data_IF_244657411453
#
_entry.id   IF_244657411453
#
_cell.length_a   1.000
_cell.length_b   1.000
_cell.length_c   1.000
_cell.angle_alpha   90.00
_cell.angle_beta   90.00
_cell.angle_gamma   90.00
#
_symmetry.space_group_name_H-M   'P 1'
#
loop_
_entity.id
_entity.type
_entity.pdbx_description
1 polymer ?
#
# COMPACT_ATOMS: atom_id res chain seq x y z
N UNK A 1 -7.71 3.79 -19.19
CA UNK A 1 -7.14 2.91 -18.00
C UNK A 1 -6.07 4.50 -17.73
N UNK A 2 -5.56 4.15 -16.61
CA UNK A 2 -4.33 4.87 -16.14
C UNK A 2 -3.31 3.41 -15.08
N UNK A 3 -2.62 3.62 -16.55
CA UNK A 3 -1.27 2.40 -15.59
C UNK A 3 -1.24 2.81 -14.48
N UNK A 4 -0.11 1.58 -13.67
CA UNK A 4 0.62 2.06 -12.17
C UNK A 4 1.63 2.83 -12.91
N UNK A 5 2.13 3.49 -12.53
CA UNK A 5 3.63 4.51 -12.54
C UNK A 5 3.98 4.83 -10.78
N UNK A 6 4.93 4.97 -10.09
CA UNK A 6 5.70 4.98 -9.38
C UNK A 6 5.51 6.27 -8.61
N UNK A 7 5.46 7.29 -9.51
CA UNK A 7 5.45 8.81 -9.31
C UNK A 7 4.24 8.96 -8.71
N UNK A 8 2.64 8.24 -8.72
CA UNK A 8 1.34 8.27 -8.43
C UNK A 8 0.87 7.36 -7.60
N UNK A 9 1.76 6.24 -7.62
CA UNK A 9 1.47 4.67 -6.74
C UNK A 9 0.05 4.33 -6.42
N UNK A 10 -1.07 4.20 -7.85
CA UNK A 10 -2.03 3.21 -7.91
C UNK A 10 -2.26 3.81 -9.44
N UNK A 11 -3.05 2.77 -9.99
CA UNK A 11 -3.52 2.32 -11.07
C UNK A 11 -5.22 2.35 -11.07
N UNK A 12 -5.80 2.77 -12.12
CA UNK A 12 -7.45 3.51 -12.39
C UNK A 12 -7.79 2.62 -13.45
N UNK A 13 -8.91 1.47 -13.50
CA UNK A 13 -9.94 0.78 -15.03
C UNK A 13 -10.77 1.80 -15.50
N UNK A 14 -11.60 2.09 -16.65
CA UNK A 14 -13.11 2.31 -16.57
C UNK A 14 -13.74 0.95 -16.78
N UNK A 15 -14.67 0.66 -16.25
CA UNK A 15 -15.04 -0.88 -16.59
C UNK A 15 -16.75 -0.54 -16.86
N UNK A 16 -17.15 -1.96 -17.51
CA UNK A 16 -18.78 -2.08 -17.63
C UNK A 16 -19.43 -3.14 -16.85
N UNK A 17 -20.18 -2.88 -16.26
CA UNK A 17 -20.79 -4.09 -14.67
C UNK A 17 -21.94 -3.72 -15.11
N UNK A 18 -23.21 -4.69 -15.76
CA UNK A 18 -24.13 -4.94 -15.76
C UNK A 18 -25.23 -3.62 -16.06
N UNK A 19 -24.49 -3.42 -16.90
CA UNK A 19 -24.82 -2.11 -18.04
C UNK A 19 -24.65 -0.43 -17.22
N UNK A 20 -23.70 -0.64 -16.30
CA UNK A 20 -23.56 0.37 -15.28
C UNK A 20 -21.86 0.72 -15.56
N UNK A 21 -21.20 1.78 -15.55
CA UNK A 21 -19.53 2.64 -15.58
C UNK A 21 -18.99 2.55 -14.84
N UNK A 22 -18.00 1.96 -13.98
CA UNK A 22 -17.32 2.10 -13.16
C UNK A 22 -16.08 3.04 -13.34
N UNK A 23 -15.08 3.68 -12.75
CA UNK A 23 -13.87 3.49 -12.49
C UNK A 23 -13.24 3.25 -10.97
N UNK A 24 -12.69 1.86 -11.29
CA UNK A 24 -11.68 1.11 -10.45
C UNK A 24 -10.59 1.70 -10.23
N UNK A 25 -10.15 2.16 -9.05
CA UNK A 25 -9.15 2.11 -8.11
C UNK A 25 -7.85 1.65 -7.54
N UNK A 26 -7.22 0.84 -7.54
CA UNK A 26 -6.36 0.42 -6.62
C UNK A 26 -5.09 1.04 -6.21
N UNK A 27 -4.54 1.27 -5.24
CA UNK A 27 -3.01 1.39 -5.36
C UNK A 27 -2.53 1.40 -4.03
N UNK A 28 -1.64 2.58 -3.20
CA UNK A 28 -1.01 2.52 -1.66
C UNK A 28 -2.04 3.00 -1.15
N UNK A 29 -2.10 2.74 0.06
CA UNK A 29 -3.33 3.21 0.99
C UNK A 29 -3.17 4.28 1.31
N UNK A 30 -1.63 5.46 1.33
CA UNK A 30 -1.50 6.15 2.02
C UNK A 30 -2.09 7.56 0.63
N UNK A 31 -1.67 7.02 -0.49
CA UNK A 31 -2.16 7.61 -1.73
C UNK A 31 -3.95 7.47 -1.70
N UNK A 32 -4.54 6.38 -1.50
CA UNK A 32 -5.69 6.57 -1.33
C UNK A 32 -6.68 7.22 -0.50
N UNK A 33 -6.28 7.12 0.93
CA UNK A 33 -6.62 7.76 1.50
C UNK A 33 -6.68 9.69 1.02
N UNK A 34 -6.04 9.85 0.72
CA UNK A 34 -6.33 11.20 0.29
C UNK A 34 -6.78 11.79 -0.79
N UNK A 35 -7.63 10.50 -1.67
CA UNK A 35 -8.42 10.64 -3.28
C UNK A 35 -9.88 10.05 -2.84
N UNK A 36 -10.03 9.68 -1.75
CA UNK A 36 -11.26 9.09 -1.47
C UNK A 36 -12.39 10.36 -0.59
N UNK A 37 -13.58 10.20 -0.50
CA UNK A 37 -14.52 11.17 0.38
C UNK A 37 -15.67 10.44 0.92
N UNK A 38 -15.57 8.86 1.06
CA UNK A 38 -16.12 8.34 1.04
C UNK A 38 -16.11 6.66 1.39
N UNK A 39 -16.65 6.13 2.39
CA UNK A 39 -16.47 4.76 2.13
C UNK A 39 -17.42 3.73 2.75
N UNK A 40 -17.40 2.43 1.90
CA UNK A 40 -18.82 1.39 1.92
C UNK A 40 -19.04 0.98 3.50
N UNK A 41 -20.35 1.39 4.31
CA UNK A 41 -20.29 0.64 5.20
C UNK A 41 -21.40 -0.16 4.81
N UNK A 42 -21.89 -0.59 5.97
CA UNK A 42 -22.56 -2.14 6.28
C UNK A 42 -23.88 -2.16 5.28
N UNK A 43 -24.36 -1.09 4.39
CA UNK A 43 -25.17 -0.78 3.74
C UNK A 43 -25.38 0.28 2.93
N UNK A 44 -24.88 1.10 3.55
CA UNK A 44 -24.69 2.85 2.43
C UNK A 44 -23.39 3.19 2.60
N UNK A 45 -22.98 4.47 1.23
CA UNK A 45 -21.95 4.90 1.25
C UNK A 45 -21.88 6.21 2.32
N UNK A 46 -20.96 5.94 3.21
CA UNK A 46 -20.88 7.43 4.36
C UNK A 46 -19.44 7.78 4.59
N UNK A 47 -19.65 8.82 4.93
CA UNK A 47 -17.96 9.88 4.88
C UNK A 47 -16.80 8.84 5.69
N UNK A 48 -15.60 9.19 4.55
CA UNK A 48 -14.37 8.15 5.21
C UNK A 48 -14.29 8.68 6.47
N UNK A 49 -13.52 7.90 7.00
CA UNK A 49 -12.89 8.31 8.37
C UNK A 49 -11.41 8.48 8.34
N UNK A 50 -10.72 8.95 8.26
CA UNK A 50 -9.26 8.50 7.13
C UNK A 50 -8.10 7.85 8.62
N UNK A 51 -8.24 8.64 10.10
CA UNK A 51 -7.80 8.52 11.13
C UNK A 51 -8.18 7.05 11.22
N UNK A 52 -9.44 5.83 10.66
CA UNK A 52 -9.40 4.75 11.31
C UNK A 52 -8.90 3.90 10.44
N UNK A 53 -9.01 4.48 9.29
CA UNK A 53 -7.98 3.58 7.93
C UNK A 53 -6.30 3.49 8.73
N UNK A 54 -5.89 4.83 8.66
CA UNK A 54 -4.27 4.78 9.01
C UNK A 54 -3.50 3.95 10.10
N UNK A 55 -4.72 4.09 11.08
CA UNK A 55 -4.48 3.13 12.56
C UNK A 55 -4.25 1.38 11.92
N UNK A 56 -5.62 1.35 11.42
CA UNK A 56 -5.79 -0.33 11.00
C UNK A 56 -4.63 -0.71 9.75
N UNK A 57 -4.11 0.23 8.67
CA UNK A 57 -2.76 0.41 8.12
C UNK A 57 -1.46 -0.11 8.75
N UNK A 58 -0.99 1.12 9.92
CA UNK A 58 0.19 1.07 10.71
C UNK A 58 -0.11 -0.40 11.50
N UNK A 59 -1.22 -0.81 12.02
CA UNK A 59 -1.14 -2.03 12.54
C UNK A 59 -1.13 -3.43 11.73
N UNK A 60 -1.48 -3.33 10.76
CA UNK A 60 -1.12 -4.57 9.65
C UNK A 60 0.16 -4.51 8.72
N UNK A 61 0.48 -3.43 8.65
CA UNK A 61 2.05 -3.35 8.30
C UNK A 61 2.97 -3.59 9.48
N UNK A 62 2.78 -3.50 10.59
CA UNK A 62 3.87 -4.11 11.96
C UNK A 62 3.74 -5.96 11.97
N UNK A 63 2.45 -6.18 11.21
CA UNK A 63 2.65 -7.67 10.48
C UNK A 63 3.32 -7.77 9.55
N UNK A 64 4.42 -6.88 8.86
CA UNK A 64 4.73 -7.05 7.92
C UNK A 64 4.04 -7.69 6.18
N UNK A 65 2.76 -7.09 6.97
CA UNK A 65 1.51 -6.82 5.48
C UNK A 65 1.84 -5.78 4.58
N UNK A 66 1.94 -6.41 3.35
CA UNK A 66 2.02 -5.29 2.34
C UNK A 66 0.54 -4.70 1.98
N UNK A 67 0.29 -3.43 2.46
CA UNK A 67 -1.45 -2.93 2.30
C UNK A 67 -1.61 -2.36 0.96
N UNK A 68 -2.64 -2.58 0.01
CA UNK A 68 -3.31 -2.23 -0.95
C UNK A 68 -4.74 -2.13 -0.41
N UNK A 69 -5.08 -0.61 -1.40
CA UNK A 69 -6.06 0.08 -1.08
C UNK A 69 -7.24 -0.26 -2.25
N UNK A 70 -8.48 0.01 -2.04
CA UNK A 70 -9.34 -0.26 -3.87
C UNK A 70 -10.34 0.68 -3.46
N UNK A 71 -10.88 1.10 -4.37
CA UNK A 71 -11.62 2.50 -4.45
C UNK A 71 -12.48 2.16 -6.05
N UNK A 72 -14.00 2.95 -5.97
CA UNK A 72 -14.57 3.12 -6.77
C UNK A 72 -15.48 4.52 -6.85
N UNK A 73 -15.38 4.82 -8.48
CA UNK A 73 -16.86 5.69 -8.61
C UNK A 73 -17.87 5.17 -9.71
N UNK A 74 -19.04 5.33 -9.60
CA UNK A 74 -19.86 5.28 -10.75
C UNK A 74 -19.63 6.08 -11.75
N UNK A 75 -19.89 6.31 -13.09
CA UNK A 75 -19.56 7.18 -14.07
C UNK A 75 -20.60 7.12 -14.96
N UNK A 76 -20.82 8.19 -15.60
CA UNK A 76 -21.96 8.18 -17.20
C UNK A 76 -21.74 7.01 -18.18
N UNK A 77 -22.85 6.69 -18.29
CA UNK A 77 -22.11 5.62 -19.76
C UNK A 77 -21.31 5.91 -20.48
N UNK A 78 -21.80 7.14 -20.79
CA UNK A 78 -21.12 8.26 -22.44
C UNK A 78 -19.35 8.04 -21.85
N UNK A 79 -19.03 7.52 -20.51
CA UNK A 79 -17.42 8.16 -20.36
C UNK A 79 -17.00 7.03 -20.94
N UNK A 80 -15.83 7.84 -22.32
CA UNK A 80 -15.16 6.38 -22.64
C UNK A 80 -13.86 6.72 -22.36
N UNK A 81 -13.38 7.19 -21.54
CA UNK A 81 -11.52 7.29 -20.94
C UNK A 81 -11.69 8.04 -19.84
N UNK A 82 -10.93 7.97 -19.37
CA UNK A 82 -10.24 8.28 -17.68
C UNK A 82 -9.07 8.72 -17.55
N UNK A 83 -8.98 10.45 -17.08
CA UNK A 83 -7.72 10.95 -16.45
C UNK A 83 -7.41 11.06 -15.29
N UNK A 84 -6.77 11.58 -14.44
CA UNK A 84 -6.42 11.96 -13.21
C UNK A 84 -7.63 12.71 -12.48
N UNK A 85 -7.85 13.99 -13.29
CA UNK A 85 -9.06 14.27 -12.80
C UNK A 85 -10.29 13.86 -12.46
N UNK A 86 -10.39 12.81 -13.18
CA UNK A 86 -11.90 12.11 -13.07
C UNK A 86 -11.71 11.60 -11.57
N UNK A 87 -10.40 11.34 -11.14
CA UNK A 87 -10.43 10.87 -9.19
C UNK A 87 -10.23 11.59 -8.70
N UNK A 88 -10.83 13.45 -8.84
CA UNK A 88 -10.64 13.70 -7.06
C UNK A 88 -11.88 14.00 -6.35
N UNK A 89 -12.78 13.37 -6.85
CA UNK A 89 -14.07 13.49 -6.04
C UNK A 89 -15.03 12.28 -6.17
N UNK A 90 -15.88 12.22 -5.22
CA UNK A 90 -16.43 11.18 -5.40
C UNK A 90 -16.32 9.80 -5.30
N UNK A 91 -15.03 9.72 -5.24
CA UNK A 91 -13.94 8.33 -4.88
C UNK A 91 -14.76 7.88 -3.75
N UNK A 92 -14.74 6.06 -3.91
CA UNK A 92 -15.54 5.53 -2.27
C UNK A 92 -15.09 4.64 -2.28
N UNK A 93 -13.96 4.64 -0.92
CA UNK A 93 -13.42 3.34 -0.49
C UNK A 93 -14.30 2.41 -0.55
N UNK A 94 -13.89 0.82 -0.59
CA UNK A 94 -14.19 0.13 -1.11
C UNK A 94 -13.60 -1.10 0.24
N UNK A 95 -12.04 -1.06 0.38
CA UNK A 95 -11.64 -2.14 1.42
C UNK A 95 -9.96 -1.92 1.17
N UNK A 96 -9.63 -2.30 2.00
CA UNK A 96 -7.96 -2.96 1.76
C UNK A 96 -8.04 -3.76 2.37
N UNK A 97 -6.80 -4.62 1.60
CA UNK A 97 -5.77 -6.03 1.37
C UNK A 97 -4.46 -6.20 2.26
N UNK A 98 -4.49 -7.19 3.20
CA UNK A 98 -3.03 -7.29 3.65
C UNK A 98 -2.85 -8.61 2.77
N UNK A 99 -1.09 -8.25 2.20
CA UNK A 99 -0.75 -9.30 1.80
C UNK A 99 0.78 -9.23 1.68
N UNK A 100 0.89 -10.85 2.36
CA UNK A 100 2.17 -11.30 2.67
C UNK A 100 2.89 -12.12 1.89
N UNK A 101 4.10 -11.08 1.82
CA UNK A 101 5.40 -12.54 0.97
C UNK A 101 6.13 -12.96 2.16
N UNK A 102 6.05 -14.00 2.77
CA UNK A 102 6.46 -14.60 3.91
C UNK A 102 8.27 -14.86 3.53
N UNK A 103 9.03 -14.60 4.57
CA UNK A 103 10.39 -15.03 4.06
C UNK A 103 10.70 -16.18 4.04
N UNK A 104 11.68 -16.83 3.16
CA UNK A 104 11.93 -17.84 2.88
C UNK A 104 12.89 -18.35 3.96
N UNK A 105 12.44 -19.64 4.12
CA UNK A 105 13.45 -20.31 5.30
C UNK A 105 14.98 -20.30 4.97
N UNK A 106 15.39 -20.34 3.75
CA UNK A 106 16.87 -20.05 3.21
C UNK A 106 17.11 -18.79 3.09
N UNK A 107 16.59 -17.88 3.78
CA UNK A 107 17.17 -16.60 4.01
C UNK A 107 17.55 -16.68 5.59
N UNK A 108 16.40 -16.81 6.21
CA UNK A 108 16.99 -16.72 7.61
C UNK A 108 17.75 -17.79 7.82
N UNK A 109 18.18 -18.71 7.52
CA UNK A 109 19.31 -20.11 7.72
C UNK A 109 20.52 -18.85 6.87
N UNK A 110 20.44 -18.03 5.71
CA UNK A 110 21.70 -17.19 5.46
C UNK A 110 22.18 -16.41 6.31
N UNK A 111 21.02 -15.39 6.50
CA UNK A 111 21.53 -14.81 7.52
C UNK A 111 22.10 -15.12 8.78
N UNK A 112 21.85 -15.99 9.68
CA UNK A 112 22.50 -17.10 10.86
C UNK A 112 23.58 -16.90 10.28
N UNK A 113 23.96 -17.95 8.99
CA UNK A 113 25.43 -18.33 8.73
C UNK A 113 26.19 -16.82 8.46
N UNK A 114 25.67 -16.11 8.38
CA UNK A 114 26.61 -14.48 7.92
C UNK A 114 27.12 -13.95 9.25
N UNK A 115 25.98 -13.66 10.32
CA UNK A 115 26.17 -13.53 11.50
C UNK A 115 27.30 -14.43 12.29
N UNK A 116 27.23 -15.28 11.98
CA UNK A 116 28.08 -16.09 13.07
C UNK A 116 29.65 -16.31 12.16
N UNK A 117 29.96 -15.53 10.97
CA UNK A 117 31.02 -15.47 9.99
C UNK A 117 31.33 -14.04 10.15
N UNK A 118 30.81 -12.93 11.10
CA UNK A 118 30.87 -11.69 11.63
C UNK A 118 31.04 -11.14 10.28
N UNK A 119 30.00 -11.58 9.43
CA UNK A 119 29.44 -10.59 8.28
C UNK A 119 27.95 -9.64 8.52
N UNK A 120 28.53 -8.21 7.97
CA UNK A 120 27.14 -7.49 8.66
C UNK A 120 26.53 -7.64 7.05
N UNK A 121 24.76 -7.81 7.95
CA UNK A 121 24.02 -7.98 7.06
C UNK A 121 23.25 -6.88 6.63
N UNK A 122 22.75 -6.39 5.81
CA UNK A 122 21.29 -4.69 5.55
C UNK A 122 20.42 -5.18 4.59
N UNK A 123 19.60 -4.73 4.78
CA UNK A 123 18.06 -5.01 3.60
C UNK A 123 17.94 -3.85 2.98
N UNK A 124 17.17 -4.05 1.68
CA UNK A 124 16.77 -3.24 0.84
C UNK A 124 15.89 -2.98 -0.25
N UNK A 125 14.81 -2.40 0.53
CA UNK A 125 13.26 -2.50 -0.01
C UNK A 125 12.91 -1.74 -0.55
N UNK A 126 11.91 -1.90 -1.54
CA UNK A 126 10.77 -0.56 -1.66
C UNK A 126 9.44 -0.93 -0.59
N UNK A 127 9.62 -1.83 -0.07
CA UNK A 127 8.31 -1.52 0.76
C UNK A 127 8.39 -0.56 2.06
N UNK A 128 7.15 -0.09 2.61
CA UNK A 128 6.88 0.79 3.98
C UNK A 128 7.80 0.39 4.62
N UNK A 129 8.35 2.05 5.49
CA UNK A 129 9.17 1.31 6.71
C UNK A 129 8.94 0.31 7.88
N UNK A 130 7.66 0.33 7.79
CA UNK A 130 6.97 0.00 9.60
C UNK A 130 6.85 -1.87 8.77
N UNK A 131 6.87 -2.32 6.99
CA UNK A 131 6.81 -3.58 7.06
C UNK A 131 8.19 -3.75 6.87
N UNK A 132 9.42 -2.99 6.07
CA UNK A 132 10.60 -3.45 6.18
C UNK A 132 11.10 -4.06 7.58
N UNK A 133 10.81 -3.19 8.40
CA UNK A 133 11.33 -3.26 9.77
C UNK A 133 10.65 -4.99 10.72
N UNK A 134 9.59 -5.11 10.59
CA UNK A 134 8.67 -5.84 10.74
C UNK A 134 9.72 -7.75 9.92
N UNK A 135 9.53 -6.90 8.68
CA UNK A 135 10.41 -8.41 7.96
C UNK A 135 11.65 -8.35 8.73
N UNK A 136 12.87 -7.65 8.88
CA UNK A 136 13.99 -7.73 9.28
C UNK A 136 14.07 -8.14 10.39
N UNK A 137 12.67 -8.15 11.28
CA UNK A 137 12.83 -8.96 13.15
C UNK A 137 12.85 -10.00 12.34
N UNK A 138 12.14 -10.25 11.83
CA UNK A 138 10.80 -12.10 11.35
C UNK A 138 12.63 -12.65 10.62
N UNK A 139 13.45 -12.42 10.12
CA UNK A 139 14.22 -12.38 9.17
C UNK A 139 15.77 -12.83 10.11
N UNK A 140 15.87 -12.19 11.39
CA UNK A 140 16.92 -12.09 12.41
C UNK A 140 18.02 -10.87 12.07
N UNK A 141 17.69 -10.32 11.50
CA UNK A 141 18.29 -9.18 11.26
C UNK A 141 18.64 -8.59 12.36
N UNK A 142 20.39 -8.11 12.68
CA UNK A 142 20.41 -6.88 14.08
C UNK A 142 20.16 -5.43 13.92
N UNK A 143 20.12 -5.20 14.50
CA UNK A 143 19.56 -3.17 14.32
C UNK A 143 18.46 -2.75 13.99
N UNK A 144 17.13 -3.37 14.21
CA UNK A 144 16.42 -3.15 13.28
C UNK A 144 15.49 -1.84 13.49
N UNK A 145 16.10 -1.17 14.44
CA UNK A 145 15.47 -0.19 15.09
C UNK A 145 16.00 0.66 14.24
N UNK A 146 17.03 0.86 13.54
CA UNK A 146 17.77 1.76 13.40
C UNK A 146 17.50 2.14 11.46
N UNK A 147 15.96 1.66 11.51
CA UNK A 147 16.31 1.51 9.79
C UNK A 147 16.08 3.15 9.30
N UNK A 148 16.38 3.29 8.23
CA UNK A 148 16.23 4.82 7.55
C UNK A 148 15.27 4.80 6.21
N UNK A 149 14.78 5.54 6.03
CA UNK A 149 14.27 5.65 4.37
C UNK A 149 15.18 6.69 3.72
N UNK A 150 14.23 6.70 2.31
CA UNK A 150 15.20 7.77 1.59
C UNK A 150 15.52 8.77 1.55
N UNK A 151 14.23 9.23 2.33
CA UNK A 151 14.12 10.70 2.31
C UNK A 151 14.92 10.85 4.26
N UNK A 152 15.17 10.31 5.07
CA UNK A 152 16.11 10.45 6.05
C UNK A 152 17.64 10.43 5.57
N UNK A 153 17.68 9.48 4.78
CA UNK A 153 19.40 9.57 3.97
C UNK A 153 19.46 10.78 3.06
N UNK A 154 18.82 11.16 2.49
CA UNK A 154 18.99 12.73 1.89
C UNK A 154 19.20 13.77 2.63
N UNK A 155 18.36 13.56 3.85
CA UNK A 155 19.19 14.74 4.86
C UNK A 155 20.08 14.60 5.59
N UNK A 156 21.05 13.30 5.66
CA UNK A 156 22.62 13.07 6.28
C UNK A 156 23.28 13.92 5.96
N UNK A 157 23.41 14.85 4.77
CA UNK A 157 24.74 15.75 4.75
C UNK A 157 25.13 16.41 5.51
#
# INVERSE_FOLDING_TARGET
KIPFDSSYKYMATLVDIDHQRFIYLKGAPDVLLGMVDYQFGDNTTEKIEPELWEKMISHQAKKGQRMLATAMKEVSSDQKTITHEDLKEDMVLVGMYGIIDPPKPSAIEAIKKSHRAGISVKMITGDHKDTAVAIAKEIGLKNTDSAITGKDIETMT
#
